data_IF_729108328694
#
_entry.id   IF_729108328694
#
_cell.length_a   1.000
_cell.length_b   1.000
_cell.length_c   1.000
_cell.angle_alpha   90.00
_cell.angle_beta   90.00
_cell.angle_gamma   90.00
#
_symmetry.space_group_name_H-M   'P 1'
#
loop_
_entity.id
_entity.type
_entity.pdbx_description
1 polymer ?
#
# COMPACT_ATOMS: atom_id res chain seq x y z
N UNK A 1 20.08 19.10 -8.76
CA UNK A 1 19.85 17.88 -9.00
C UNK A 1 18.57 18.04 -10.09
N UNK A 2 18.58 17.57 -11.04
CA UNK A 2 17.36 17.49 -11.75
C UNK A 2 16.76 15.46 -11.05
N UNK A 3 15.63 16.03 -10.60
CA UNK A 3 14.79 14.84 -10.24
C UNK A 3 14.23 14.02 -11.14
N UNK A 4 14.58 12.78 -11.23
CA UNK A 4 14.15 11.79 -12.25
C UNK A 4 12.65 11.71 -12.33
N UNK A 5 11.69 12.19 -12.49
CA UNK A 5 10.29 11.64 -11.95
C UNK A 5 9.76 10.51 -13.46
N UNK A 6 10.14 9.24 -12.55
CA UNK A 6 9.35 7.81 -13.08
C UNK A 6 7.62 8.05 -13.14
N UNK A 7 7.08 7.92 -14.15
CA UNK A 7 5.83 7.75 -14.55
C UNK A 7 5.42 6.28 -14.75
N UNK A 8 4.61 5.63 -13.23
CA UNK A 8 4.31 3.84 -13.38
C UNK A 8 2.61 3.79 -13.56
N UNK A 9 2.56 3.43 -14.48
CA UNK A 9 1.17 2.43 -15.06
C UNK A 9 0.96 1.87 -13.52
N UNK A 10 -0.44 1.91 -12.96
CA UNK A 10 -0.56 1.50 -11.84
C UNK A 10 -1.09 -0.18 -12.24
N UNK A 11 -1.71 -0.13 -13.55
CA UNK A 11 -1.50 -1.93 -14.48
C UNK A 11 -0.24 -2.03 -14.22
N UNK A 12 0.72 -2.03 -13.64
CA UNK A 12 2.30 -3.17 -13.60
C UNK A 12 2.24 -2.52 -12.26
N UNK A 13 1.76 -2.31 -11.16
CA UNK A 13 1.88 -2.45 -9.56
C UNK A 13 1.33 -3.77 -9.46
N UNK A 14 1.90 -4.76 -8.89
CA UNK A 14 1.27 -5.87 -8.05
C UNK A 14 1.30 -5.60 -7.15
N UNK A 15 2.19 -5.03 -6.24
CA UNK A 15 2.25 -4.92 -4.76
C UNK A 15 2.11 -3.22 -4.52
N UNK A 16 1.85 -3.21 -2.84
CA UNK A 16 2.43 -1.89 -2.36
C UNK A 16 3.06 -2.03 -0.90
N UNK A 17 4.26 -1.13 -0.96
CA UNK A 17 5.04 -1.80 -0.04
C UNK A 17 4.53 -1.24 0.98
N UNK A 18 4.49 -1.25 2.25
CA UNK A 18 3.83 -0.90 3.38
C UNK A 18 4.75 -1.42 4.91
N UNK A 19 4.84 0.56 5.24
CA UNK A 19 5.67 0.87 5.90
C UNK A 19 4.68 1.41 7.34
N UNK A 20 5.73 2.35 8.45
CA UNK A 20 5.13 2.36 9.25
C UNK A 20 4.45 4.19 9.27
N UNK A 21 4.76 4.56 8.29
CA UNK A 21 4.30 5.84 7.34
C UNK A 21 2.77 6.00 6.94
N UNK A 22 2.78 4.54 6.59
CA UNK A 22 1.51 3.76 5.56
C UNK A 22 0.72 3.71 6.55
N UNK A 23 1.11 2.55 7.47
CA UNK A 23 0.57 2.25 8.62
C UNK A 23 -0.47 3.53 9.75
N UNK A 24 0.22 4.43 9.72
CA UNK A 24 0.19 5.69 10.47
C UNK A 24 -0.99 6.59 9.90
N UNK A 25 -1.08 6.73 8.03
CA UNK A 25 -1.41 7.06 6.95
C UNK A 25 -3.01 6.29 7.81
N UNK A 26 -3.49 5.27 7.40
CA UNK A 26 -4.33 4.31 7.41
C UNK A 26 -5.24 4.82 8.68
N UNK A 27 -4.41 5.00 9.63
CA UNK A 27 -4.84 4.89 11.09
C UNK A 27 -5.63 6.36 11.34
N UNK A 28 -5.16 7.51 10.88
CA UNK A 28 -5.68 8.87 10.05
C UNK A 28 -6.81 8.96 9.78
N UNK A 29 -6.37 8.14 8.40
CA UNK A 29 -7.87 8.28 7.17
C UNK A 29 -8.88 7.58 7.57
N UNK A 30 -8.44 6.61 8.11
CA UNK A 30 -10.31 5.80 8.93
C UNK A 30 -10.62 6.23 10.37
N UNK A 31 -9.91 7.72 10.44
CA UNK A 31 -10.65 7.97 12.03
C UNK A 31 -11.22 7.71 13.04
N UNK A 32 -12.71 7.97 12.19
CA UNK A 32 -13.82 7.15 13.46
C UNK A 32 -14.55 5.89 12.56
N UNK A 33 -14.21 5.49 11.67
CA UNK A 33 -14.75 3.91 11.49
C UNK A 33 -14.08 3.29 12.03
N UNK A 34 -14.99 2.01 12.49
CA UNK A 34 -14.47 0.86 13.41
C UNK A 34 -13.30 -0.11 12.27
N UNK A 35 -12.77 -0.24 12.89
CA UNK A 35 -11.69 -1.77 12.22
C UNK A 35 -13.28 -2.79 11.66
N UNK A 36 -13.76 -3.12 12.39
CA UNK A 36 -14.70 -4.17 11.70
C UNK A 36 -15.55 -3.65 10.78
N UNK A 37 -16.34 -2.52 10.53
CA UNK A 37 -17.01 -1.66 9.61
C UNK A 37 -15.89 -1.20 8.62
N UNK A 38 -14.63 -1.26 8.42
CA UNK A 38 -13.34 -0.94 7.59
C UNK A 38 -13.13 -2.50 6.90
N UNK A 39 -12.65 -3.52 7.77
CA UNK A 39 -12.82 -4.74 7.34
C UNK A 39 -14.08 -5.72 6.30
N UNK A 40 -14.89 -4.75 6.75
CA UNK A 40 -16.24 -5.65 6.31
C UNK A 40 -16.39 -5.20 4.69
N UNK A 41 -16.76 -3.94 4.89
CA UNK A 41 -16.14 -2.65 3.70
C UNK A 41 -15.28 -3.19 2.28
N UNK A 42 -14.22 -3.59 3.13
CA UNK A 42 -12.62 -4.01 2.08
C UNK A 42 -13.31 -5.74 2.10
N UNK A 43 -13.79 -6.55 3.05
CA UNK A 43 -14.03 -7.73 1.97
C UNK A 43 -12.78 -8.28 2.83
N UNK A 44 -12.35 -8.10 3.58
CA UNK A 44 -10.98 -8.90 4.72
C UNK A 44 -11.51 -8.92 6.37
N UNK A 45 -10.47 -9.37 6.90
CA UNK A 45 -10.74 -9.67 8.46
C UNK A 45 -9.82 -8.63 9.18
N UNK A 46 -10.89 -8.42 9.71
CA UNK A 46 -10.54 -7.71 11.37
C UNK A 46 -8.64 -7.64 11.97
N UNK A 47 -8.55 -8.70 11.93
CA UNK A 47 -7.02 -8.69 12.55
C UNK A 47 -5.89 -8.49 11.31
N UNK A 48 -6.41 -8.35 10.19
CA UNK A 48 -5.65 -8.08 8.90
C UNK A 48 -5.50 -5.86 8.94
N UNK A 49 -6.39 -5.70 8.66
CA UNK A 49 -6.61 -4.54 9.75
C UNK A 49 -5.99 -4.00 11.03
N UNK A 50 -5.70 -4.80 11.80
CA UNK A 50 -5.35 -4.78 13.01
C UNK A 50 -4.10 -4.59 12.62
N UNK A 51 -3.07 -5.92 11.65
CA UNK A 51 -1.99 -5.63 11.42
C UNK A 51 -1.23 -4.72 11.06
N UNK A 52 -2.57 -4.08 9.45
CA UNK A 52 -1.97 -3.01 8.99
C UNK A 52 -1.54 -1.60 10.05
N UNK A 53 -2.55 -1.64 10.62
CA UNK A 53 -2.50 -0.24 11.59
C UNK A 53 -1.37 -0.20 12.46
N UNK A 54 -1.07 -1.29 13.27
CA UNK A 54 -0.34 -1.42 14.01
C UNK A 54 0.80 -2.03 14.07
N UNK A 55 1.42 -1.86 12.84
CA UNK A 55 2.92 -1.83 12.12
C UNK A 55 3.85 -3.13 13.14
N UNK A 56 3.10 -3.90 13.85
CA UNK A 56 4.10 -4.77 15.08
C UNK A 56 5.01 -5.45 14.02
N UNK A 57 6.64 -5.51 14.72
CA UNK A 57 7.61 -5.78 13.88
C UNK A 57 7.14 -7.49 13.74
N UNK A 58 6.41 -8.02 14.44
CA UNK A 58 6.35 -9.62 14.22
C UNK A 58 4.91 -10.00 13.03
N UNK A 59 3.95 -8.95 13.00
CA UNK A 59 2.80 -9.30 11.87
C UNK A 59 3.02 -8.15 10.81
N UNK A 60 3.52 -7.00 11.26
CA UNK A 60 3.13 -5.93 10.05
C UNK A 60 3.76 -6.65 8.74
N UNK A 61 2.78 -6.56 7.17
CA UNK A 61 3.74 -7.01 6.46
C UNK A 61 4.73 -6.41 5.68
N UNK A 62 5.38 -6.72 4.50
CA UNK A 62 6.13 -5.40 4.31
C UNK A 62 5.37 -5.08 3.24
N UNK A 63 4.60 -5.72 2.24
CA UNK A 63 3.83 -5.05 1.11
C UNK A 63 2.33 -5.99 1.24
N UNK A 64 1.48 -5.10 0.82
CA UNK A 64 -0.13 -5.88 0.38
C UNK A 64 -0.41 -5.68 -1.20
N UNK A 65 -1.43 -6.97 -1.62
CA UNK A 65 -1.64 -7.03 -2.51
C UNK A 65 -2.19 -5.45 -3.55
N UNK A 66 -2.00 -5.37 -4.43
CA UNK A 66 -2.76 -4.46 -5.43
C UNK A 66 -4.38 -4.07 -4.89
N UNK A 67 -5.04 -5.37 -4.48
CA UNK A 67 -6.57 -5.79 -4.76
C UNK A 67 -6.58 -5.34 -3.47
N UNK A 68 -6.16 -5.45 -2.46
CA UNK A 68 -6.25 -5.46 -0.95
C UNK A 68 -6.03 -3.85 -0.91
N UNK A 69 -5.15 -3.27 -1.44
CA UNK A 69 -4.95 -1.66 -1.05
C UNK A 69 -5.94 -1.16 -1.68
N UNK A 70 -6.61 -1.50 -2.97
CA UNK A 70 -7.51 -0.60 -3.50
C UNK A 70 -9.19 -1.18 -2.93
N UNK A 71 -9.34 -2.32 -2.25
CA UNK A 71 -10.24 -2.34 -1.04
C UNK A 71 -10.33 -1.61 -0.33
N UNK A 72 -9.11 -1.46 0.43
CA UNK A 72 -9.22 -0.17 1.56
C UNK A 72 -9.34 0.65 1.40
N UNK A 73 -9.21 1.31 0.30
CA UNK A 73 -9.37 2.50 -0.26
C UNK A 73 -10.40 3.33 -0.68
N UNK A 74 -11.08 2.06 -1.46
CA UNK A 74 -12.51 2.12 -1.50
C UNK A 74 -13.06 2.21 -0.53
N UNK A 75 -13.51 1.00 0.58
CA UNK A 75 -14.10 0.94 1.59
C UNK A 75 -14.14 2.94 2.74
N UNK A 76 -12.85 3.47 2.42
CA UNK A 76 -12.86 4.46 2.78
C UNK A 76 -13.08 5.75 2.52
N UNK A 77 -13.57 5.37 0.85
CA UNK A 77 -13.85 6.64 -0.05
C UNK A 77 -12.74 7.15 -0.36
N UNK A 78 -11.63 7.01 -0.76
CA UNK A 78 -10.62 7.76 -0.98
C UNK A 78 -9.75 7.23 -1.91
N UNK A 79 -9.08 8.56 -2.96
CA UNK A 79 -8.01 7.64 -4.00
C UNK A 79 -7.20 7.00 -3.49
N UNK A 80 -6.56 6.04 -4.06
CA UNK A 80 -5.18 5.38 -3.74
C UNK A 80 -4.15 6.49 -3.17
N UNK A 81 -3.87 7.29 -4.02
CA UNK A 81 -2.85 8.06 -3.83
C UNK A 81 -2.75 8.90 -1.95
N UNK A 82 -3.91 8.91 -1.56
CA UNK A 82 -4.20 9.36 -0.12
C UNK A 82 -3.46 8.60 0.67
N UNK A 83 -3.55 7.02 0.52
CA UNK A 83 -3.00 6.01 1.63
C UNK A 83 -1.30 6.04 1.12
N UNK A 84 -1.02 5.89 -0.59
CA UNK A 84 0.75 6.08 -1.03
C UNK A 84 0.68 7.55 -2.24
N UNK A 85 1.16 8.34 -1.48
CA UNK A 85 1.02 9.45 -1.69
C UNK A 85 2.58 9.90 -2.76
N UNK A 86 3.44 8.81 -2.22
CA UNK A 86 4.48 8.26 -3.03
C UNK A 86 4.77 6.79 -3.65
N UNK A 87 5.08 6.52 -4.70
CA UNK A 87 6.01 5.50 -5.55
C UNK A 87 7.04 5.73 -5.47
N UNK A 88 7.66 4.92 -4.14
CA UNK A 88 8.78 4.50 -3.78
C UNK A 88 9.52 3.21 -5.03
N UNK A 89 10.37 3.55 -6.01
CA UNK A 89 10.67 2.59 -7.22
C UNK A 89 12.09 2.05 -6.93
N UNK A 90 12.56 0.99 -6.24
CA UNK A 90 13.95 0.73 -5.79
C UNK A 90 14.41 0.83 -7.15
N UNK A 91 15.35 1.34 -8.05
CA UNK A 91 16.21 1.33 -9.39
C UNK A 91 16.73 0.76 -9.31
N UNK A 92 17.35 -0.37 -8.28
CA UNK A 92 18.63 -0.98 -7.96
C UNK A 92 17.77 -2.40 -8.66
N UNK A 93 16.25 -3.10 -8.13
CA UNK A 93 15.25 -3.89 -8.41
C UNK A 93 14.72 -3.46 -9.51
N UNK A 94 14.88 -2.10 -9.99
CA UNK A 94 14.18 -2.04 -11.93
C UNK A 94 14.95 -2.43 -12.51
N UNK A 95 15.99 -1.94 -12.42
CA UNK A 95 17.33 -2.35 -13.55
C UNK A 95 17.33 -3.90 -13.34
N UNK A 96 17.45 -4.44 -12.22
CA UNK A 96 17.59 -6.30 -11.96
C UNK A 96 16.45 -6.95 -13.28
N UNK A 97 15.20 -6.32 -12.68
CA UNK A 97 13.94 -6.67 -14.20
C UNK A 97 14.05 -6.41 -15.10
N UNK A 98 14.73 -5.03 -15.40
CA UNK A 98 14.56 -4.84 -16.69
C UNK A 98 15.89 -5.56 -17.63
N UNK A 99 17.10 -5.45 -16.41
CA UNK A 99 17.75 -6.69 -17.30
C UNK A 99 17.31 -8.12 -17.84
N UNK A 100 16.70 -8.16 -17.08
CA UNK A 100 16.91 -10.15 -17.00
C UNK A 100 15.53 -10.36 -17.91
N UNK A 101 14.50 -9.07 -17.88
CA UNK A 101 13.34 -9.46 -19.18
C UNK A 101 14.07 -9.28 -20.34
N UNK A 102 15.02 -8.31 -20.68
CA UNK A 102 15.26 -8.04 -21.83
C UNK A 102 17.40 -9.33 -22.40
N UNK A 103 17.22 -10.13 -21.99
CA UNK A 103 17.79 -11.47 -22.10
C UNK A 103 16.66 -12.77 -22.64
#
# INVERSE_FOLDING_TARGET
MIEEVCFVKLSYVSRFTWDEETAQRLRKLRGKISRDKLALEAGCSNTFIQNLEWANSRNKPESISKEDAFAICNALNIPIWKLFPTLVINSESLQEICQSLLT
#
